data_IF_416655697141
#
_entry.id   IF_416655697141
#
_cell.length_a   1.000
_cell.length_b   1.000
_cell.length_c   1.000
_cell.angle_alpha   90.00
_cell.angle_beta   90.00
_cell.angle_gamma   90.00
#
_symmetry.space_group_name_H-M   'P 1'
#
loop_
_entity.id
_entity.type
_entity.pdbx_description
1 polymer ?
#
# COMPACT_ATOMS: atom_id res chain seq x y z
N UNK A 1 1.32 -3.77 -10.07
CA UNK A 1 1.45 -3.64 -8.66
C UNK A 1 0.13 -3.50 -7.67
N UNK A 2 -0.06 -3.99 -5.88
CA UNK A 2 -1.42 -3.72 -5.93
C UNK A 2 -0.81 -2.52 -4.31
N UNK A 3 0.50 -2.41 -3.89
CA UNK A 3 1.03 -1.70 -3.09
C UNK A 3 1.17 -0.64 -3.26
N UNK A 4 -0.16 0.57 -3.15
CA UNK A 4 -0.45 1.85 -3.44
C UNK A 4 0.35 2.57 -2.73
N UNK A 5 0.91 2.92 -1.28
CA UNK A 5 1.98 3.22 -0.92
C UNK A 5 3.14 3.56 -1.65
N UNK A 6 3.76 2.15 -1.81
CA UNK A 6 4.75 2.01 -2.51
C UNK A 6 5.28 2.21 -4.04
N UNK A 7 3.80 1.99 -4.77
CA UNK A 7 3.74 2.61 -6.18
C UNK A 7 3.50 4.58 -6.25
N UNK A 8 3.01 5.09 -5.53
CA UNK A 8 2.95 6.21 -5.47
C UNK A 8 4.52 6.85 -5.03
N UNK A 9 5.10 6.42 -4.22
CA UNK A 9 6.98 6.80 -4.08
C UNK A 9 7.32 6.25 -5.24
N UNK A 10 7.18 4.94 -5.76
CA UNK A 10 7.75 4.78 -7.50
C UNK A 10 7.07 5.62 -8.30
N UNK A 11 5.88 6.36 -8.75
CA UNK A 11 5.83 7.32 -9.18
C UNK A 11 6.45 8.48 -9.17
N UNK A 12 6.20 9.38 -7.76
CA UNK A 12 6.94 10.45 -7.40
C UNK A 12 8.62 10.50 -7.90
N UNK A 13 9.00 9.77 -7.92
CA UNK A 13 10.36 9.61 -7.74
C UNK A 13 10.90 8.73 -9.46
N UNK A 14 10.25 8.45 -10.10
CA UNK A 14 10.87 7.58 -11.43
C UNK A 14 9.96 8.00 -12.68
N UNK A 15 8.84 8.50 -12.42
CA UNK A 15 7.60 8.60 -13.47
C UNK A 15 7.92 10.50 -13.64
N UNK A 16 6.97 10.72 -14.69
CA UNK A 16 7.63 10.52 -15.68
C UNK A 16 9.29 9.39 -15.87
N UNK A 17 9.18 9.53 -17.48
CA UNK A 17 10.79 9.21 -18.15
C UNK A 17 11.27 10.64 -17.67
N UNK A 18 12.67 10.66 -16.63
CA UNK A 18 13.22 12.10 -16.59
C UNK A 18 13.14 12.53 -15.37
N UNK A 19 12.11 11.37 -14.35
CA UNK A 19 12.14 12.02 -13.08
C UNK A 19 13.30 11.21 -12.39
N UNK A 20 13.70 12.14 -11.60
CA UNK A 20 14.55 11.78 -10.50
C UNK A 20 14.25 11.99 -8.54
N UNK A 21 14.45 11.15 -8.09
CA UNK A 21 14.21 12.18 -6.50
C UNK A 21 14.62 12.80 -6.11
N UNK A 22 15.65 13.66 -6.70
CA UNK A 22 16.20 14.71 -6.82
C UNK A 22 15.65 15.97 -7.11
N UNK A 23 14.97 15.46 -8.55
CA UNK A 23 14.09 16.44 -9.32
C UNK A 23 12.47 15.95 -9.72
N UNK A 24 11.78 15.74 -8.86
CA UNK A 24 10.62 14.90 -9.32
C UNK A 24 9.64 16.12 -10.20
N UNK A 25 8.44 15.14 -10.83
CA UNK A 25 7.70 16.04 -11.55
C UNK A 25 6.76 16.50 -11.15
N UNK A 26 6.25 15.44 -10.54
CA UNK A 26 4.93 15.42 -10.28
C UNK A 26 4.95 15.93 -8.78
N UNK A 27 3.70 16.44 -8.25
CA UNK A 27 3.21 16.63 -6.93
C UNK A 27 2.72 15.03 -5.56
N UNK A 28 3.28 15.14 -4.45
CA UNK A 28 2.52 14.11 -3.82
C UNK A 28 1.13 13.64 -4.52
N UNK A 29 0.47 14.38 -4.31
CA UNK A 29 -1.19 14.10 -4.72
C UNK A 29 -1.01 13.96 -6.00
N UNK A 30 -0.42 14.42 -7.13
CA UNK A 30 -0.67 13.40 -8.33
C UNK A 30 -0.03 12.24 -8.30
N UNK A 31 1.35 11.85 -7.63
CA UNK A 31 1.57 10.81 -7.35
C UNK A 31 0.51 9.92 -6.95
N UNK A 32 0.13 9.95 -6.07
CA UNK A 32 -1.04 9.23 -5.29
C UNK A 32 -2.32 8.83 -6.07
N UNK A 33 -2.63 9.85 -7.06
CA UNK A 33 -3.83 9.76 -7.63
C UNK A 33 -3.12 8.64 -9.26
N UNK A 34 -2.12 8.63 -9.71
CA UNK A 34 -1.58 7.94 -10.78
C UNK A 34 -1.55 7.06 -10.29
N UNK A 35 -0.79 6.33 -8.69
CA UNK A 35 -1.15 5.17 -8.28
C UNK A 35 -2.42 4.42 -8.03
N UNK A 36 -3.22 5.27 -7.63
CA UNK A 36 -4.61 4.45 -7.84
C UNK A 36 -5.34 4.34 -8.36
N UNK A 37 -5.07 5.24 -9.86
CA UNK A 37 -6.01 5.06 -10.94
C UNK A 37 -5.35 3.77 -11.72
N UNK A 38 -3.66 3.13 -11.72
CA UNK A 38 -3.35 2.30 -12.38
C UNK A 38 -3.62 1.03 -11.08
N UNK A 39 -3.59 1.23 -9.60
CA UNK A 39 -3.86 0.20 -9.22
C UNK A 39 -5.69 -0.35 -8.81
N UNK A 40 -6.32 0.38 -9.65
CA UNK A 40 -7.64 0.22 -10.15
C UNK A 40 -8.02 -0.60 -10.85
N UNK A 41 -7.40 -0.53 -11.71
CA UNK A 41 -7.42 -1.45 -13.20
C UNK A 41 -7.12 -2.82 -13.19
N UNK A 42 -8.01 -3.80 -13.41
CA UNK A 42 -8.14 -5.20 -13.33
C UNK A 42 -6.79 -5.52 -13.87
N UNK A 43 -6.13 -6.53 -13.29
CA UNK A 43 -5.07 -7.41 -13.59
C UNK A 43 -5.62 -8.66 -13.27
N UNK A 44 -5.01 -10.03 -13.55
CA UNK A 44 -4.80 -11.06 -13.28
C UNK A 44 -4.23 -11.79 -12.26
N UNK A 45 -4.56 -12.12 -11.53
CA UNK A 45 -4.59 -12.12 -10.09
C UNK A 45 -3.66 -13.62 -9.75
N UNK A 46 -2.78 -14.00 -8.93
CA UNK A 46 -2.15 -14.65 -8.80
C UNK A 46 -2.48 -15.32 -7.36
N UNK A 47 -2.31 -16.62 -6.66
CA UNK A 47 -2.87 -17.19 -5.61
C UNK A 47 -1.63 -16.54 -4.73
N UNK A 48 -1.99 -16.00 -3.55
CA UNK A 48 -0.92 -15.39 -2.21
C UNK A 48 -1.09 -15.30 -0.88
N UNK A 49 -2.12 -16.52 -0.83
CA UNK A 49 -2.61 -16.97 0.69
C UNK A 49 -1.56 -17.30 1.82
N UNK A 50 -0.04 -17.63 0.96
CA UNK A 50 0.83 -18.77 2.03
C UNK A 50 2.15 -16.68 1.26
N UNK A 51 2.05 -15.99 1.03
CA UNK A 51 3.22 -14.57 0.91
C UNK A 51 3.12 -14.60 2.38
N UNK A 52 2.35 -14.78 3.19
CA UNK A 52 2.58 -14.02 4.97
C UNK A 52 1.84 -14.94 5.42
N UNK A 53 2.70 -16.35 5.77
CA UNK A 53 2.70 -17.22 7.06
C UNK A 53 2.12 -16.20 8.38
N UNK A 54 2.62 -15.28 8.73
CA UNK A 54 2.39 -14.47 9.92
C UNK A 54 1.66 -12.78 9.25
N UNK A 55 0.25 -13.04 10.02
CA UNK A 55 -0.55 -12.21 8.83
C UNK A 55 -0.28 -10.44 9.56
N UNK A 56 0.73 -10.69 10.83
CA UNK A 56 1.54 -9.48 11.53
C UNK A 56 2.06 -8.85 10.97
N UNK A 57 2.73 -9.67 9.99
CA UNK A 57 3.85 -9.18 9.25
C UNK A 57 3.60 -8.42 7.63
N UNK A 58 1.99 -8.62 7.40
CA UNK A 58 1.60 -8.20 5.97
C UNK A 58 1.43 -6.65 6.14
N UNK A 59 1.73 -6.35 4.67
CA UNK A 59 1.48 -4.83 4.87
C UNK A 59 0.53 -4.03 5.01
N UNK A 60 0.26 -2.83 5.43
CA UNK A 60 -1.23 -2.41 5.71
C UNK A 60 -1.91 -2.07 4.05
N UNK A 61 -1.03 -1.81 2.91
CA UNK A 61 -1.78 -1.67 1.58
C UNK A 61 -2.18 -2.95 0.90
N UNK A 62 -1.46 -3.86 1.59
CA UNK A 62 -2.02 -5.03 0.57
C UNK A 62 -3.56 -5.62 0.66
N UNK A 63 -4.39 -5.15 -0.20
CA UNK A 63 -6.02 -5.48 -0.18
C UNK A 63 -6.34 -6.89 -0.53
N UNK A 64 -5.86 -7.88 0.02
CA UNK A 64 -6.23 -9.71 0.06
C UNK A 64 -6.43 -9.94 1.75
N UNK A 65 -6.99 -10.78 2.37
CA UNK A 65 -7.39 -10.74 3.04
C UNK A 65 -6.52 -12.38 3.34
N UNK A 66 -6.15 -13.21 4.89
CA UNK A 66 -6.65 -12.65 6.41
C UNK A 66 -5.66 -11.79 6.52
N UNK A 67 -6.09 -10.12 7.10
CA UNK A 67 -5.91 -9.68 8.12
C UNK A 67 -5.74 -9.38 9.42
N UNK A 68 -4.77 -8.87 10.21
CA UNK A 68 -4.60 -9.10 11.36
C UNK A 68 -4.74 -8.28 12.23
N UNK A 69 -5.88 -6.71 11.39
CA UNK A 69 -6.84 -6.13 12.07
C UNK A 69 -7.95 -5.86 11.82
N UNK A 70 -8.79 -4.85 12.41
CA UNK A 70 -10.34 -5.28 11.84
C UNK A 70 -10.20 -4.08 10.57
N UNK A 71 -9.91 -3.79 9.80
CA UNK A 71 -10.26 -2.58 8.66
C UNK A 71 -10.28 -3.37 7.10
N UNK A 72 -11.47 -2.86 6.48
CA UNK A 72 -11.86 -3.64 5.07
C UNK A 72 -10.79 -3.64 4.62
N UNK A 73 -10.91 -5.11 3.44
CA UNK A 73 -9.74 -4.99 2.09
C UNK A 73 -10.03 -3.40 1.04
N UNK A 74 -10.87 -3.31 1.30
CA UNK A 74 -10.85 -2.16 0.84
C UNK A 74 -10.24 -0.49 1.24
N UNK A 75 -10.17 -0.55 2.40
CA UNK A 75 -9.11 -0.10 3.24
C UNK A 75 -7.99 -0.66 2.98
N UNK A 76 -7.45 -1.35 3.23
CA UNK A 76 -6.19 -1.71 2.93
C UNK A 76 -5.91 -1.17 1.24
N UNK A 77 -7.00 -1.31 0.27
CA UNK A 77 -6.44 -1.01 -0.69
C UNK A 77 -5.93 0.67 -1.43
N UNK A 78 -7.39 1.56 -0.58
CA UNK A 78 -7.09 3.31 -0.88
C UNK A 78 -6.81 3.85 0.54
N UNK A 79 -6.99 3.23 1.37
CA UNK A 79 -6.87 3.98 2.90
C UNK A 79 -8.13 4.64 3.20
N UNK A 80 -8.15 5.36 4.14
CA UNK A 80 -6.74 5.93 5.03
C UNK A 80 -5.87 5.24 5.83
N UNK A 81 -4.61 5.35 5.61
CA UNK A 81 -3.63 4.32 6.19
C UNK A 81 -3.20 4.79 7.97
N UNK A 82 -3.29 6.09 7.71
CA UNK A 82 -2.89 6.76 9.33
C UNK A 82 -3.75 5.66 10.39
N UNK A 83 -4.66 5.78 10.54
CA UNK A 83 -5.73 4.46 11.67
C UNK A 83 -4.35 3.15 11.44
N UNK A 84 -4.44 2.33 10.87
CA UNK A 84 -3.84 0.70 9.96
C UNK A 84 -2.46 1.29 10.80
N UNK A 85 -1.76 2.20 10.51
CA UNK A 85 -0.32 2.09 10.91
C UNK A 85 -0.75 2.58 12.43
N UNK A 86 -1.52 3.39 13.16
CA UNK A 86 -1.52 3.29 14.45
C UNK A 86 -1.89 1.98 15.23
N UNK A 87 -3.16 1.26 14.96
CA UNK A 87 -3.50 0.06 15.17
C UNK A 87 -2.10 -0.70 15.20
N UNK A 88 -1.53 -0.69 13.74
CA UNK A 88 -0.48 -1.72 14.08
C UNK A 88 0.81 -1.63 15.14
N UNK A 89 1.12 -0.38 15.31
CA UNK A 89 2.01 -0.16 16.35
C UNK A 89 1.69 -0.32 17.50
N UNK A 90 -0.01 -0.17 17.69
CA UNK A 90 -0.77 -0.49 19.38
C UNK A 90 -0.37 -2.18 19.46
N UNK A 91 -0.63 -2.62 18.58
CA UNK A 91 -0.81 -4.16 18.20
C UNK A 91 0.44 -5.04 18.75
N UNK A 92 1.61 -4.27 18.15
CA UNK A 92 2.63 -4.46 18.37
C UNK A 92 3.33 -4.41 20.12
N UNK A 93 2.78 -3.16 20.94
CA UNK A 93 3.26 -2.81 21.79
C UNK A 93 2.60 -3.43 22.73
N UNK A 94 1.75 -4.55 22.49
CA UNK A 94 0.65 -5.39 23.53
C UNK A 94 2.68 -6.55 24.24
N UNK A 95 2.60 -6.07 25.64
CA UNK A 95 3.40 -7.52 26.07
C UNK A 95 2.37 -8.59 25.89
N UNK A 96 3.11 -9.42 25.59
CA UNK A 96 3.02 -10.66 25.91
C UNK A 96 2.57 -11.50 27.26
#
# INVERSE_FOLDING_TARGET
MYRIINFAGFVKNNMPFGATYQSPQLTDEEAWNVAAFVNSQPRPHKEQSKDYPNVSKKPNDLPFGPFADLFSAKQHKYGPFEEMVKAKVLLQKKPQ
#
